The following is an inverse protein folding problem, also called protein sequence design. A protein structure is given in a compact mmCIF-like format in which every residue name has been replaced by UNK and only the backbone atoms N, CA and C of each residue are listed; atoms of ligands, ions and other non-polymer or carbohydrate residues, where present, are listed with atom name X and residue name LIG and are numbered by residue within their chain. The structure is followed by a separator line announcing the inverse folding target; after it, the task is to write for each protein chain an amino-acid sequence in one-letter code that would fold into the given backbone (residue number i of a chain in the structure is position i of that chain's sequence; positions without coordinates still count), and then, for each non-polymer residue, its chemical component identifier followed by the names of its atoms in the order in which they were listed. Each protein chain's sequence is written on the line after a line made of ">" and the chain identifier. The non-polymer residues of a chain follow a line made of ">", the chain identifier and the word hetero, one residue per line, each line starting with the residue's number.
data_IF_754501224303
#
_entry.id   IF_754501224303
#
_cell.length_a   1.000
_cell.length_b   1.000
_cell.length_c   1.000
_cell.angle_alpha   90.00
_cell.angle_beta   90.00
_cell.angle_gamma   90.00
#
_symmetry.space_group_name_H-M   'P 1'
#
loop_
_entity.id
_entity.type
_entity.pdbx_description
1 polymer ?
#
# COMPACT_ATOMS: atom_id res chain seq x y z
N UNK A 1 -10.96 -9.36 -1.02
CA UNK A 1 -10.24 -9.86 -0.20
C UNK A 1 -8.82 -10.76 -0.36
N UNK A 2 -9.38 -11.34 -1.19
CA UNK A 2 -8.27 -13.04 -1.96
C UNK A 2 -7.12 -11.70 -2.77
N UNK A 3 -7.28 -10.76 -2.86
CA UNK A 3 -5.76 -9.96 -3.59
C UNK A 3 -4.79 -9.00 -2.52
N UNK A 4 -5.76 -9.12 -1.50
CA UNK A 4 -4.73 -8.60 -0.13
C UNK A 4 -3.29 -9.37 -0.01
N UNK A 5 -3.17 -11.15 -0.82
CA UNK A 5 -2.44 -12.34 -0.93
C UNK A 5 -1.30 -11.73 -1.48
N UNK A 6 -1.28 -10.59 -2.66
CA UNK A 6 -0.64 -10.81 -4.12
C UNK A 6 0.54 -9.74 -3.42
N UNK A 7 0.26 -8.57 -2.32
CA UNK A 7 1.00 -7.73 -1.84
C UNK A 7 2.38 -8.41 -0.98
N UNK A 8 2.28 -9.07 -0.10
CA UNK A 8 3.35 -9.55 0.48
C UNK A 8 4.25 -10.74 -0.55
N UNK A 9 2.97 -11.03 -1.66
CA UNK A 9 4.08 -11.77 -2.30
C UNK A 9 4.77 -11.53 -3.29
N UNK A 10 4.24 -9.93 -3.97
CA UNK A 10 5.20 -8.61 -4.08
C UNK A 10 6.24 -8.16 -3.57
N UNK A 11 6.00 -8.30 -2.27
CA UNK A 11 7.00 -8.00 -1.00
C UNK A 11 8.38 -9.16 -1.40
N UNK A 12 8.25 -10.27 -0.95
CA UNK A 12 8.77 -11.33 -1.10
C UNK A 12 9.35 -11.23 -2.13
N UNK A 13 8.89 -11.22 -3.61
CA UNK A 13 9.40 -11.55 -5.17
C UNK A 13 10.53 -10.28 -5.16
N UNK A 14 10.15 -9.03 -4.31
CA UNK A 14 11.09 -7.91 -4.72
C UNK A 14 12.03 -7.83 -3.95
N UNK A 15 12.17 -8.69 -2.62
CA UNK A 15 13.14 -8.52 -1.52
C UNK A 15 13.84 -9.52 -2.28
N UNK A 16 13.61 -10.75 -3.35
CA UNK A 16 14.36 -11.47 -3.87
C UNK A 16 15.28 -11.27 -4.62
N UNK A 17 14.32 -10.46 -6.10
CA UNK A 17 15.23 -10.02 -6.85
C UNK A 17 16.52 -8.70 -6.34
N UNK A 18 16.19 -8.38 -5.10
CA UNK A 18 16.76 -7.13 -4.62
C UNK A 18 17.94 -7.73 -4.10
N UNK A 19 18.25 -9.15 -3.55
CA UNK A 19 19.52 -10.21 -3.10
C UNK A 19 20.50 -10.18 -4.23
N UNK A 20 19.68 -10.09 -5.47
CA UNK A 20 20.43 -10.64 -6.81
C UNK A 20 20.82 -9.07 -7.34
N UNK A 21 20.09 -8.37 -6.93
CA UNK A 21 20.86 -7.00 -7.96
C UNK A 21 20.57 -6.01 -6.97
N UNK A 22 21.68 -5.36 -6.20
CA UNK A 22 22.53 -4.86 -5.57
C UNK A 22 22.37 -3.05 -5.39
N UNK A 23 21.86 -3.18 -7.11
CA UNK A 23 22.18 -1.52 -7.71
C UNK A 23 20.76 -0.78 -7.81
N UNK A 24 20.32 0.08 -6.83
CA UNK A 24 19.08 0.64 -6.90
C UNK A 24 18.29 1.47 -8.23
N UNK A 25 19.45 1.43 -9.52
CA UNK A 25 18.81 1.59 -10.67
C UNK A 25 17.95 0.31 -11.28
N UNK A 26 18.98 -0.42 -10.68
CA UNK A 26 18.76 -1.85 -11.94
C UNK A 26 17.34 -2.29 -11.32
N UNK A 27 17.57 -2.23 -9.93
CA UNK A 27 16.03 -2.73 -9.02
C UNK A 27 14.94 -1.87 -9.90
N UNK A 28 15.00 -0.48 -10.10
CA UNK A 28 14.10 0.31 -10.40
C UNK A 28 13.45 0.09 -11.43
N UNK A 29 14.87 0.01 -12.38
CA UNK A 29 14.11 -0.39 -13.88
C UNK A 29 13.65 -1.65 -14.45
N UNK A 30 13.85 -3.06 -13.20
CA UNK A 30 13.56 -4.34 -12.98
C UNK A 30 11.76 -4.31 -12.72
N UNK A 31 11.70 -3.69 -11.68
CA UNK A 31 10.49 -3.16 -11.08
C UNK A 31 9.47 -2.59 -12.48
N UNK A 32 10.34 -1.52 -13.09
CA UNK A 32 8.87 -1.27 -13.78
C UNK A 32 8.93 -1.64 -15.20
N UNK A 33 9.71 -2.25 -15.53
CA UNK A 33 9.81 -3.33 -16.68
C UNK A 33 8.87 -4.01 -16.45
N UNK A 34 8.51 -4.86 -14.85
CA UNK A 34 7.47 -5.52 -14.71
C UNK A 34 6.34 -4.69 -14.98
N UNK A 35 6.37 -3.65 -14.13
CA UNK A 35 5.00 -2.72 -14.15
C UNK A 35 4.26 -2.43 -15.76
N UNK A 36 4.89 -2.49 -16.65
CA UNK A 36 4.76 -2.25 -18.22
C UNK A 36 4.20 -2.98 -18.33
N UNK A 37 4.23 -4.48 -17.75
CA UNK A 37 3.59 -5.74 -18.27
C UNK A 37 1.70 -5.51 -18.32
N UNK A 38 1.63 -5.17 -17.46
CA UNK A 38 0.11 -4.93 -16.48
C UNK A 38 -0.88 -4.14 -18.07
N UNK A 39 -0.20 -3.33 -18.06
CA UNK A 39 -1.37 -2.75 -19.62
C UNK A 39 -1.30 -3.48 -20.80
N UNK A 40 -0.34 -4.28 -20.97
CA UNK A 40 -0.75 -5.65 -22.03
C UNK A 40 -1.68 -6.38 -21.81
N UNK A 41 -1.96 -6.83 -19.76
CA UNK A 41 -2.54 -7.47 -19.63
C UNK A 41 -4.26 -6.82 -20.08
N UNK A 42 -4.51 -5.49 -19.48
CA UNK A 42 -5.49 -4.70 -19.91
C UNK A 42 -6.84 -5.26 -20.93
N UNK A 43 -5.69 -5.91 -22.34
CA UNK A 43 -6.58 -6.04 -23.43
C UNK A 43 -6.76 -7.70 -23.18
N UNK A 44 -6.90 -8.44 -22.11
CA UNK A 44 -6.94 -9.57 -22.30
C UNK A 44 -8.09 -9.83 -21.07
N UNK A 45 -8.03 -9.02 -20.17
CA UNK A 45 -9.39 -8.58 -18.82
C UNK A 45 -10.67 -7.91 -19.40
N UNK A 46 -11.54 -8.82 -19.43
CA UNK A 46 -13.15 -7.63 -19.77
C UNK A 46 -13.45 -6.68 -18.34
N UNK A 47 -13.54 -5.75 -18.89
CA UNK A 47 -14.46 -4.42 -17.90
C UNK A 47 -14.82 -5.42 -17.11
N UNK A 48 -15.36 -4.66 -15.53
CA UNK A 48 -16.64 -4.93 -14.53
C UNK A 48 -18.10 -4.97 -15.58
N UNK A 49 -18.79 -5.83 -14.76
CA UNK A 49 -19.95 -5.30 -15.35
C UNK A 49 -20.47 -4.10 -14.50
N UNK A 50 -20.45 -4.06 -13.22
CA UNK A 50 -21.10 -2.35 -12.64
C UNK A 50 -20.39 -1.26 -13.35
N UNK A 51 -19.02 -0.87 -13.71
CA UNK A 51 -18.52 0.15 -14.41
C UNK A 51 -19.68 0.46 -15.35
N UNK A 52 -19.49 -0.76 -16.59
CA UNK A 52 -20.33 -1.06 -17.77
C UNK A 52 -21.77 -0.40 -17.49
N UNK A 53 -22.30 -0.68 -16.61
CA UNK A 53 -24.07 -0.46 -15.71
C UNK A 53 -23.57 1.09 -15.34
N UNK A 54 -22.53 1.58 -14.59
CA UNK A 54 -22.29 3.28 -14.62
C UNK A 54 -22.36 4.09 -15.81
N UNK A 55 -21.61 3.41 -16.86
CA UNK A 55 -21.29 4.01 -17.96
C UNK A 55 -22.37 3.86 -18.88
N UNK A 56 -23.77 3.35 -18.82
CA UNK A 56 -24.86 2.93 -19.24
C UNK A 56 -24.67 2.34 -20.31
N UNK A 57 -23.55 1.80 -20.38
CA UNK A 57 -23.04 -0.14 -21.29
C UNK A 57 -24.42 -1.08 -20.82
N UNK A 58 -25.72 -0.86 -20.43
CA UNK A 58 -26.45 -2.22 -20.18
C UNK A 58 -26.03 -3.32 -21.73
N UNK A 59 -26.14 -3.51 -22.40
CA UNK A 59 -25.68 -4.51 -23.81
C UNK A 59 -24.47 -5.14 -23.33
N UNK A 60 -23.26 -4.12 -23.28
CA UNK A 60 -21.88 -5.37 -22.83
C UNK A 60 -21.96 -5.70 -21.45
N UNK A 61 -22.24 -5.09 -20.20
CA UNK A 61 -22.49 -5.53 -19.25
C UNK A 61 -23.32 -6.86 -18.90
N UNK A 62 -24.28 -6.86 -19.68
CA UNK A 62 -25.02 -8.13 -19.89
C UNK A 62 -24.00 -9.19 -20.52
N UNK A 63 -23.25 -8.82 -21.85
CA UNK A 63 -22.66 -9.98 -22.25
C UNK A 63 -21.28 -10.48 -21.70
N UNK A 64 -20.99 -9.59 -20.64
CA UNK A 64 -19.66 -9.78 -19.41
C UNK A 64 -20.15 -10.49 -18.63
N UNK A 65 -21.98 -10.43 -18.06
CA UNK A 65 -22.36 -11.23 -16.99
C UNK A 65 -22.56 -12.93 -17.35
N UNK A 66 -22.99 -13.16 -18.88
CA UNK A 66 -23.45 -14.13 -19.81
C UNK A 66 -22.46 -14.96 -19.80
N UNK A 67 -21.11 -14.34 -19.93
CA UNK A 67 -20.20 -15.22 -19.72
C UNK A 67 -19.39 -15.61 -18.47
N UNK A 68 -19.27 -15.28 -17.53
CA UNK A 68 -18.95 -14.99 -16.17
C UNK A 68 -20.00 -16.31 -15.68
N UNK A 69 -21.27 -16.20 -16.12
CA UNK A 69 -22.01 -17.37 -15.71
C UNK A 69 -21.54 -18.71 -16.06
N UNK A 70 -21.11 -18.63 -17.40
CA UNK A 70 -20.72 -19.94 -18.01
C UNK A 70 -19.93 -20.27 -17.32
N UNK A 71 -19.00 -19.51 -17.27
CA UNK A 71 -17.44 -20.08 -16.66
C UNK A 71 -17.89 -20.54 -15.10
N UNK A 72 -18.75 -20.13 -14.53
CA UNK A 72 -19.21 -20.02 -12.93
C UNK A 72 -20.26 -21.48 -13.47
N UNK A 73 -20.89 -22.19 -14.52
CA UNK A 73 -21.85 -23.15 -14.55
C UNK A 73 -23.10 -22.53 -14.02
N UNK A 74 -23.46 -21.31 -14.23
CA UNK A 74 -24.58 -20.99 -13.12
C UNK A 74 -25.28 -19.94 -14.41
N UNK A 75 -26.79 -20.12 -13.92
CA UNK A 75 -27.61 -19.54 -15.28
C UNK A 75 -28.04 -18.31 -15.12
N UNK A 76 -27.70 -17.08 -15.77
CA UNK A 76 -28.23 -15.61 -15.73
C UNK A 76 -29.87 -15.93 -15.26
N UNK A 77 -30.16 -14.49 -14.17
CA UNK A 77 -31.64 -14.79 -13.49
C UNK A 77 -32.36 -14.34 -15.14
N UNK A 78 -33.40 -14.95 -15.19
CA UNK A 78 -34.09 -14.57 -16.52
C UNK A 78 -34.84 -13.11 -16.14
N UNK A 79 -34.74 -12.42 -15.10
CA UNK A 79 -34.75 -10.69 -15.34
C UNK A 79 -33.89 -10.12 -15.10
N UNK A 80 -32.58 -10.35 -15.72
CA UNK A 80 -31.31 -9.75 -15.48
C UNK A 80 -31.26 -8.15 -16.42
N UNK A 81 -31.71 -8.53 -17.99
CA UNK A 81 -32.37 -7.20 -18.74
C UNK A 81 -32.71 -6.48 -17.76
N UNK A 82 -33.54 -6.68 -17.11
CA UNK A 82 -34.59 -5.71 -16.60
C UNK A 82 -33.64 -5.24 -15.25
N UNK A 83 -33.33 -5.91 -14.61
CA UNK A 83 -32.06 -5.49 -12.91
C UNK A 83 -31.12 -4.54 -14.20
N UNK A 84 -30.50 -4.95 -14.62
CA UNK A 84 -29.62 -3.98 -15.41
C UNK A 84 -30.38 -2.86 -15.99
N UNK A 85 -31.05 -2.50 -17.01
CA UNK A 85 -32.14 -1.52 -17.16
C UNK A 85 -32.28 -0.59 -15.97
N UNK A 86 -33.18 -1.46 -14.81
CA UNK A 86 -33.41 -0.77 -13.29
C UNK A 86 -31.86 0.48 -12.80
N UNK A 87 -31.06 -0.52 -12.89
CA UNK A 87 -29.65 0.01 -12.08
C UNK A 87 -29.40 1.06 -12.82
N UNK A 88 -29.49 1.61 -14.32
CA UNK A 88 -28.91 2.66 -15.14
C UNK A 88 -29.95 3.50 -15.18
N UNK A 89 -31.09 3.23 -14.74
CA UNK A 89 -32.68 4.66 -14.29
C UNK A 89 -32.25 4.54 -12.91
N UNK A 90 -32.34 4.35 -11.90
CA UNK A 90 -31.92 4.23 -10.72
C UNK A 90 -30.67 5.15 -10.40
N UNK A 91 -29.75 5.07 -11.14
CA UNK A 91 -28.41 5.79 -10.99
C UNK A 91 -28.93 7.28 -11.77
N UNK A 92 -29.82 7.72 -12.40
CA UNK A 92 -30.10 8.61 -13.24
C UNK A 92 -31.26 9.79 -12.31
N UNK A 93 -31.84 8.92 -11.48
CA UNK A 93 -32.98 9.52 -10.96
C UNK A 93 -32.33 9.85 -9.76
N UNK A 94 -31.14 9.42 -8.77
CA UNK A 94 -30.81 9.26 -7.66
C UNK A 94 -29.34 9.69 -7.43
N UNK A 95 -28.82 10.18 -8.13
CA UNK A 95 -27.21 10.57 -8.28
C UNK A 95 -27.32 11.74 -9.08
N UNK A 96 -27.58 12.70 -8.21
CA UNK A 96 -27.19 14.32 -8.60
C UNK A 96 -25.33 14.41 -8.83
N UNK A 97 -24.92 14.80 -10.16
CA UNK A 97 -23.05 14.94 -10.39
C UNK A 97 -22.69 15.23 -8.71
N UNK A 98 -21.77 13.64 -8.10
CA UNK A 98 -21.48 14.05 -6.89
C UNK A 98 -20.34 14.73 -6.86
N UNK A 99 -20.10 16.10 -6.88
CA UNK A 99 -19.24 16.95 -6.33
C UNK A 99 -18.43 16.37 -4.89
N UNK A 100 -16.87 16.57 -5.28
CA UNK A 100 -16.07 16.21 -4.01
C UNK A 100 -16.53 17.22 -2.55
N UNK A 101 -17.26 18.23 -2.88
CA UNK A 101 -17.98 19.63 -2.00
C UNK A 101 -19.16 18.39 -1.38
N UNK A 102 -19.56 17.55 -1.95
CA UNK A 102 -20.78 16.84 -0.95
C UNK A 102 -20.13 15.71 -0.35
N UNK A 103 -19.17 15.57 -0.08
CA UNK A 103 -18.74 15.00 0.81
C UNK A 103 -18.42 15.47 2.20
N UNK A 104 -18.61 16.82 1.99
CA UNK A 104 -18.42 17.95 3.40
C UNK A 104 -19.91 18.23 3.00
N UNK A 105 -20.53 18.43 2.86
CA UNK A 105 -21.98 18.76 2.79
C UNK A 105 -23.15 18.55 3.59
N UNK A 106 -23.09 16.93 3.82
CA UNK A 106 -24.21 15.84 5.08
C UNK A 106 -22.99 15.40 6.11
N UNK A 107 -23.45 15.74 6.89
CA UNK A 107 -22.92 15.82 8.53
C UNK A 107 -22.36 13.81 8.95
N UNK A 108 -22.98 13.31 8.27
CA UNK A 108 -23.15 11.78 8.18
C UNK A 108 -21.43 11.29 7.20
N UNK A 109 -21.85 11.56 6.39
CA UNK A 109 -20.63 11.45 5.51
C UNK A 109 -19.51 12.10 5.92
N UNK A 110 -19.23 13.33 6.34
CA UNK A 110 -18.12 13.64 6.28
C UNK A 110 -17.98 13.30 8.16
N UNK A 111 -18.66 12.57 8.92
CA UNK A 111 -17.85 12.17 10.17
C UNK A 111 -17.21 10.55 9.56
N UNK A 112 -18.38 9.64 8.68
CA UNK A 112 -17.22 9.15 7.86
C UNK A 112 -15.79 8.76 7.29
N UNK A 113 -16.45 10.16 6.20
CA UNK A 113 -15.01 10.32 5.52
C UNK A 113 -13.72 10.80 6.86
N UNK A 114 -13.87 12.02 7.91
CA UNK A 114 -13.10 12.12 8.43
C UNK A 114 -12.37 10.98 9.30
N UNK A 115 -13.09 10.29 9.91
CA UNK A 115 -12.47 8.94 10.56
C UNK A 115 -11.99 7.82 9.95
N UNK A 116 -12.08 7.75 8.61
CA UNK A 116 -11.64 7.00 7.56
C UNK A 116 -10.11 7.44 7.01
N UNK A 117 -10.30 8.96 6.73
CA UNK A 117 -9.17 9.35 6.37
C UNK A 117 -7.74 9.72 7.76
N UNK A 118 -8.52 9.78 9.20
CA UNK A 118 -8.00 9.84 9.98
C UNK A 118 -7.34 8.36 10.55
N UNK A 119 -7.83 7.07 10.15
CA UNK A 119 -7.34 5.57 10.14
C UNK A 119 -6.42 5.37 9.36
N UNK A 120 -6.59 6.03 7.74
CA UNK A 120 -5.58 5.63 7.15
C UNK A 120 -4.34 6.29 7.12
N UNK A 121 -4.28 7.38 7.62
CA UNK A 121 -3.51 8.54 8.13
C UNK A 121 -2.25 7.65 9.41
N UNK A 122 -2.99 7.11 10.27
CA UNK A 122 -2.81 6.48 11.52
C UNK A 122 -1.71 4.81 10.58
N UNK A 123 -2.58 4.39 9.86
CA UNK A 123 -1.76 3.32 9.21
C UNK A 123 -0.84 3.59 8.37
N UNK A 124 -0.85 4.33 7.16
CA UNK A 124 0.40 4.81 6.43
C UNK A 124 1.72 5.72 7.62
N UNK A 125 0.96 6.03 8.35
CA UNK A 125 2.17 6.91 9.68
C UNK A 125 2.95 5.68 10.08
N UNK A 126 2.55 4.97 10.69
CA UNK A 126 2.98 3.73 11.76
C UNK A 126 3.78 2.84 10.15
N UNK A 127 3.15 2.31 9.36
CA UNK A 127 3.59 1.37 8.31
C UNK A 127 5.00 2.02 7.83
N UNK A 128 4.90 3.47 7.32
CA UNK A 128 6.54 4.63 7.19
C UNK A 128 7.37 4.67 7.87
N UNK A 129 6.92 4.74 9.42
CA UNK A 129 7.84 4.77 10.48
C UNK A 129 8.53 3.08 10.84
N UNK A 130 7.75 2.18 10.59
CA UNK A 130 8.15 0.76 10.94
C UNK A 130 9.31 0.55 10.11
N UNK A 131 9.02 0.97 8.21
CA UNK A 131 9.65 0.66 6.80
C UNK A 131 11.33 1.35 7.36
N UNK A 132 11.03 2.97 7.52
CA UNK A 132 12.14 3.37 7.91
C UNK A 132 13.21 3.43 8.66
N UNK A 133 12.35 2.91 10.26
CA UNK A 133 13.30 1.94 11.20
C UNK A 133 13.96 0.69 11.07
N UNK A 134 13.31 -0.11 10.41
CA UNK A 134 13.71 -1.40 10.27
C UNK A 134 15.50 -1.13 9.29
N UNK A 135 15.83 -0.09 9.06
CA UNK A 135 16.75 -0.12 8.20
C UNK A 135 17.80 0.13 9.14
N UNK A 136 17.95 0.46 10.71
CA UNK A 136 18.32 0.93 11.65
C UNK A 136 18.79 -0.19 12.61
N UNK A 137 18.07 -1.15 12.95
CA UNK A 137 18.24 -2.21 12.93
C UNK A 137 19.64 -3.17 12.32
N UNK A 138 20.46 -3.47 13.00
CA UNK A 138 22.15 -3.64 12.65
C UNK A 138 22.21 -4.69 12.14
N UNK A 139 21.28 -5.81 11.55
CA UNK A 139 21.22 -6.69 10.67
C UNK A 139 20.89 -6.62 9.15
N UNK A 140 20.52 -8.10 8.53
CA UNK A 140 20.86 -7.86 6.73
C UNK A 140 19.11 -7.62 6.35
N UNK A 141 19.05 -6.47 6.09
CA UNK A 141 17.70 -5.59 5.77
C UNK A 141 17.13 -6.52 4.43
N UNK A 142 17.61 -6.98 3.69
CA UNK A 142 16.86 -8.39 3.04
C UNK A 142 15.82 -9.08 3.83
N UNK A 143 16.70 -10.10 4.84
CA UNK A 143 16.32 -11.21 5.71
C UNK A 143 15.37 -10.40 6.74
N UNK A 144 15.49 -9.43 6.90
CA UNK A 144 14.49 -8.61 8.15
C UNK A 144 13.12 -7.96 6.94
N UNK A 145 13.48 -8.06 5.90
CA UNK A 145 12.18 -7.51 4.74
C UNK A 145 11.56 -8.97 4.81
N UNK A 146 12.21 -9.66 4.00
CA UNK A 146 11.36 -11.09 4.19
C UNK A 146 10.86 -11.77 5.29
N UNK A 147 11.16 -11.74 6.51
CA UNK A 147 10.61 -11.70 7.85
C UNK A 147 9.40 -11.04 8.42
N UNK A 148 8.95 -9.81 7.85
CA UNK A 148 8.31 -8.93 7.45
C UNK A 148 6.68 -9.57 6.52
N UNK A 149 7.93 -9.56 5.62
CA UNK A 149 6.47 -9.82 4.66
C UNK A 149 6.29 -11.72 4.77
N UNK A 150 6.79 -12.35 5.70
CA UNK A 150 6.56 -13.74 5.83
C UNK A 150 5.38 -13.75 6.95
N UNK A 151 5.34 -12.73 8.10
CA UNK A 151 4.35 -12.02 9.46
C UNK A 151 3.24 -11.54 8.47
N UNK A 152 3.32 -11.10 7.32
CA UNK A 152 1.99 -10.79 6.94
C UNK A 152 0.99 -11.86 6.37
N UNK A 153 1.44 -12.77 5.94
CA UNK A 153 0.72 -13.71 5.24
C UNK A 153 -0.18 -14.56 6.34
N UNK A 154 0.27 -14.68 7.05
CA UNK A 154 -0.78 -15.51 8.21
C UNK A 154 -1.59 -14.05 8.97
N UNK A 155 -1.25 -12.97 9.02
CA UNK A 155 -1.66 -11.46 9.40
C UNK A 155 -2.84 -11.74 8.54
N UNK A 156 -2.89 -11.84 7.45
CA UNK A 156 -3.85 -11.35 6.27
C UNK A 156 -5.06 -13.03 6.98
N UNK A 157 -4.59 -13.91 6.34
CA UNK A 157 -5.41 -15.22 7.04
C UNK A 157 -6.15 -15.14 7.93
N UNK A 158 -5.70 -14.66 8.75
CA UNK A 158 -6.33 -14.21 10.14
C UNK A 158 -7.18 -13.26 10.62
N UNK A 159 -6.72 -11.75 9.88
CA UNK A 159 -7.67 -11.08 9.41
C UNK A 159 -8.83 -11.52 8.66
N UNK A 160 -8.99 -12.36 7.51
CA UNK A 160 -10.03 -12.83 7.28
C UNK A 160 -11.01 -13.90 7.90
N UNK A 161 -10.55 -14.32 8.74
CA UNK A 161 -11.57 -14.94 9.69
C UNK A 161 -12.09 -14.36 10.83
N UNK A 162 -11.32 -13.15 11.20
CA UNK A 162 -11.85 -12.26 12.14
C UNK A 162 -12.87 -11.46 11.28
N UNK A 163 -13.01 -10.96 10.36
CA UNK A 163 -13.82 -10.18 9.72
C UNK A 163 -15.11 -10.81 8.97
N UNK A 164 -14.77 -12.05 9.32
CA UNK A 164 -16.11 -12.98 8.58
C UNK A 164 -16.87 -13.71 9.85
N UNK A 165 -16.01 -13.55 11.35
CA UNK A 165 -16.40 -13.94 12.33
C UNK A 165 -17.19 -12.82 13.50
N UNK A 166 -16.42 -11.49 13.37
CA UNK A 166 -16.88 -10.14 14.17
C UNK A 166 -17.25 -8.90 13.86
N UNK A 167 -17.72 -9.25 12.22
CA UNK A 167 -17.83 -8.07 11.31
C UNK A 167 -16.84 -7.00 11.27
N UNK A 168 -17.05 -6.09 10.79
CA UNK A 168 -15.87 -4.58 10.35
C UNK A 168 -15.20 -3.78 11.14
N UNK A 169 -16.36 -3.42 12.17
CA UNK A 169 -15.74 -2.31 12.73
C UNK A 169 -14.89 -2.34 14.26
N UNK A 170 -15.40 -3.32 14.86
CA UNK A 170 -14.58 -3.79 16.21
C UNK A 170 -13.14 -4.44 16.19
N UNK A 171 -12.73 -5.57 14.52
CA UNK A 171 -11.44 -5.76 13.96
C UNK A 171 -10.47 -4.79 14.15
N UNK A 172 -10.98 -3.55 13.44
CA UNK A 172 -10.31 -2.46 12.85
C UNK A 172 -9.79 -1.42 14.29
N UNK A 173 -10.55 -1.01 15.65
CA UNK A 173 -10.70 -0.22 16.45
C UNK A 173 -9.54 -1.52 17.04
N UNK A 174 -10.01 -2.44 17.64
CA UNK A 174 -8.73 -3.74 18.02
C UNK A 174 -7.23 -3.38 17.69
N UNK A 175 -7.65 -3.54 15.93
CA UNK A 175 -5.99 -3.72 15.56
C UNK A 175 -5.31 -2.40 15.72
N UNK A 176 -5.88 -1.19 15.98
CA UNK A 176 -5.62 0.02 15.68
C UNK A 176 -5.18 0.14 16.77
N UNK A 177 -5.47 -0.03 18.42
CA UNK A 177 -5.17 0.30 19.67
C UNK A 177 -4.21 -0.72 19.96
N UNK A 178 -3.85 -1.88 19.66
CA UNK A 178 -3.24 -2.75 19.50
C UNK A 178 -1.45 -2.28 18.55
N UNK A 179 -1.88 -2.24 17.47
CA UNK A 179 -1.00 -1.36 17.18
C UNK A 179 0.05 -0.30 17.67
N UNK A 180 -1.19 0.21 18.11
CA UNK A 180 -0.56 1.62 19.50
C UNK A 180 0.13 1.38 20.36
N UNK A 181 -0.12 0.46 20.93
CA UNK A 181 0.70 0.08 22.58
C UNK A 181 1.85 -0.96 21.78
N UNK A 182 1.81 -1.64 20.69
CA UNK A 182 3.15 -2.70 20.47
C UNK A 182 4.01 -1.27 20.03
N UNK A 183 3.76 0.13 19.31
CA UNK A 183 4.39 1.48 19.04
C UNK A 183 5.18 1.96 20.57
N UNK A 184 4.38 2.02 21.47
CA UNK A 184 4.66 2.62 22.75
C UNK A 184 6.06 1.56 23.51
N UNK A 185 5.53 0.37 23.22
CA UNK A 185 6.52 -0.55 24.35
C UNK A 185 7.70 -0.56 23.65
N UNK A 186 7.96 0.03 22.00
CA UNK A 186 9.41 -0.12 21.54
C UNK A 186 9.86 0.97 22.36
N UNK A 187 9.60 2.06 23.06
CA UNK A 187 10.13 2.97 24.12
C UNK A 187 10.88 2.17 24.96
N UNK A 188 10.51 0.66 25.67
CA UNK A 188 11.24 0.37 26.51
C UNK A 188 12.11 -0.61 26.40
N UNK A 189 11.66 -0.99 25.08
CA UNK A 189 13.18 -1.70 24.35
C UNK A 189 14.52 -1.16 24.33
N UNK A 190 15.54 -1.46 25.31
CA UNK A 190 16.69 -0.53 25.06
C UNK A 190 17.58 -1.38 23.97
N UNK A 191 18.04 -0.43 23.30
CA UNK A 191 18.52 -1.06 21.69
C UNK A 191 20.06 -1.31 22.48
N UNK A 192 20.47 -2.20 22.64
CA UNK A 192 21.60 -2.74 23.23
C UNK A 192 22.47 -3.39 21.85
N UNK A 193 23.04 -2.27 21.16
CA UNK A 193 23.37 -2.52 19.69
C UNK A 193 24.16 -1.83 18.86
N UNK A 194 24.88 -0.41 19.13
CA UNK A 194 25.91 0.06 18.15
C UNK A 194 25.86 0.41 17.40
N UNK A 195 25.63 2.02 17.91
CA UNK A 195 26.10 2.95 16.76
C UNK A 195 27.10 3.06 15.76
N UNK A 196 26.60 2.20 14.33
CA UNK A 196 27.52 2.47 13.50
C UNK A 196 26.53 2.05 12.09
N UNK A 197 26.51 3.15 11.65
CA UNK A 197 25.98 3.13 10.31
C UNK A 197 27.18 3.46 9.68
N UNK A 198 27.22 2.20 8.47
CA UNK A 198 28.95 2.01 8.02
C UNK A 198 28.78 3.15 6.38
N UNK A 199 27.57 3.91 6.20
CA UNK A 199 27.61 4.30 4.98
C UNK A 199 27.95 6.31 5.25
N UNK A 200 28.11 6.80 6.68
CA UNK A 200 28.46 8.19 6.77
C UNK A 200 29.18 8.09 7.35
N UNK A 201 30.60 7.87 7.26
CA UNK A 201 31.77 8.65 7.87
C UNK A 201 32.49 9.40 7.40
N UNK A 202 31.69 10.65 7.92
CA UNK A 202 32.65 11.66 7.01
C UNK A 202 33.63 11.56 7.96
N UNK A 203 34.62 12.04 7.40
CA UNK A 203 36.07 11.70 7.94
C UNK A 203 36.21 12.69 8.71
N UNK A 204 36.19 12.94 10.46
CA UNK A 204 36.20 13.89 11.12
C UNK A 204 37.41 14.24 11.79
N UNK A 205 38.46 14.31 10.25
CA UNK A 205 40.14 15.38 10.20
C UNK A 205 39.83 15.72 8.75
N UNK A 206 38.85 15.87 8.16
CA UNK A 206 39.02 16.99 7.08
C UNK A 206 38.39 18.06 7.04
N UNK A 207 37.67 18.55 8.28
CA UNK A 207 37.44 20.07 8.46
C UNK A 207 38.82 20.80 9.49
N UNK A 208 39.21 19.63 10.06
CA UNK A 208 40.47 21.12 11.10
C UNK A 208 41.40 20.59 10.44
N UNK A 209 42.31 20.16 8.95
CA UNK A 209 43.28 20.51 8.38
C UNK A 209 42.85 22.21 7.38
N UNK A 210 41.55 21.98 6.77
CA UNK A 210 41.56 23.31 6.18
C UNK A 210 41.55 24.68 6.78
N UNK A 211 41.28 24.39 8.13
CA UNK A 211 41.23 25.31 9.29
C UNK A 211 42.67 26.33 9.22
N UNK A 212 43.49 25.03 9.52
CA UNK A 212 45.12 25.31 10.00
C UNK A 212 45.87 25.56 9.10
N UNK A 213 45.81 25.18 7.38
CA UNK A 213 46.20 25.92 6.02
C UNK A 213 45.95 27.09 6.11
N UNK A 214 44.16 27.65 6.46
CA UNK A 214 44.08 28.98 6.09
C UNK A 214 44.51 30.15 7.50
N UNK A 215 45.27 29.46 8.42
CA UNK A 215 45.68 30.32 9.13
C UNK A 215 47.32 31.20 9.08
N UNK A 216 47.94 30.20 8.07
CA UNK A 216 49.68 30.89 7.49
C UNK A 216 49.32 31.91 7.30
N UNK A 217 49.92 33.38 7.73
CA UNK A 217 50.07 34.54 7.11
C UNK A 217 50.61 34.70 6.15
N UNK A 218 50.19 35.11 5.18
CA UNK A 218 50.75 35.51 3.65
C UNK A 218 51.68 37.01 3.98
N UNK A 219 53.11 37.15 3.56
CA UNK A 219 54.04 38.20 3.46
C UNK A 219 55.22 37.09 4.49
N UNK A 220 56.18 37.47 3.69
CA UNK A 220 56.99 38.73 3.37
C UNK A 220 57.81 38.10 2.16
N UNK A 221 57.83 38.93 0.85
CA UNK A 221 58.99 38.67 -0.53
C UNK A 221 60.09 39.47 0.14
N UNK A 222 61.25 38.25 -0.58
CA UNK A 222 62.53 38.86 -0.46
C UNK A 222 63.07 38.27 -1.80
#
# INVERSE_FOLDING_TARGET
>A
VSYLFTIPLGYITIAGISYWIKGWRELQITITLTAVVFPLLSWLFKESPRWLITMKDGDRALQVMREIAEFNKKDLPPNADKLVKQAIMDGDNHAPAVGLKDLFNTPEIRKVSFVMYSIWFTVYFVYYGLVLNVSKWGGNVYADSVISAAVELPAIGLSILILLKMGRRLPLCIATVLAGVACLLTIFVKSDGGDSWPGYRLPEGSLIKHHEEASKPIGDTT
#
